data_IF_364761427240
#
_entry.id   IF_364761427240
#
_cell.length_a   1.000
_cell.length_b   1.000
_cell.length_c   1.000
_cell.angle_alpha   90.00
_cell.angle_beta   90.00
_cell.angle_gamma   90.00
#
_symmetry.space_group_name_H-M   'P 1'
#
loop_
_entity.id
_entity.type
_entity.pdbx_description
1 polymer ?
#
# COMPACT_ATOMS: atom_id res chain seq x y z
N UNK A 1 2.85 -73.65 -7.83
CA UNK A 1 2.96 -72.28 -6.66
C UNK A 1 3.21 -71.22 -7.53
N UNK A 2 1.64 -70.80 -7.93
CA UNK A 2 1.98 -69.09 -8.11
C UNK A 2 0.77 -68.40 -7.04
N UNK A 3 1.49 -67.59 -6.27
CA UNK A 3 -0.18 -66.73 -5.74
C UNK A 3 0.54 -65.25 -6.08
N UNK A 4 -0.66 -64.65 -6.81
CA UNK A 4 -0.41 -63.32 -7.09
C UNK A 4 -0.72 -62.34 -6.02
N UNK A 5 0.15 -61.47 -5.78
CA UNK A 5 0.29 -60.38 -5.02
C UNK A 5 -0.53 -59.25 -5.43
N UNK A 6 -1.86 -59.28 -4.81
CA UNK A 6 -2.62 -57.81 -4.74
C UNK A 6 -2.11 -56.73 -4.19
N UNK A 7 -1.63 -55.67 -5.20
CA UNK A 7 -1.22 -54.75 -4.63
C UNK A 7 -2.59 -54.13 -4.40
N UNK A 8 -2.94 -53.36 -2.74
CA UNK A 8 -3.60 -52.74 -2.18
C UNK A 8 -3.35 -50.85 -2.77
N UNK A 9 -3.71 -50.33 -3.83
CA UNK A 9 -3.37 -48.92 -3.24
C UNK A 9 -4.12 -48.08 -2.49
N UNK A 10 -3.70 -47.87 -1.38
CA UNK A 10 -4.01 -47.17 -0.48
C UNK A 10 -4.36 -45.58 -0.46
N UNK A 11 -5.89 -45.65 -0.92
CA UNK A 11 -5.65 -43.66 -1.31
C UNK A 11 -5.91 -43.10 -0.45
N UNK A 12 -4.73 -42.80 0.04
CA UNK A 12 -4.67 -41.71 1.20
C UNK A 12 -5.93 -40.26 1.14
N UNK A 13 -6.95 -40.43 2.11
CA UNK A 13 -7.18 -39.10 1.78
C UNK A 13 -6.72 -38.05 1.80
N UNK A 14 -6.63 -37.12 0.42
CA UNK A 14 -6.26 -35.58 0.91
C UNK A 14 -7.50 -35.20 1.95
N UNK A 15 -7.13 -34.97 2.99
CA UNK A 15 -7.58 -33.86 4.02
C UNK A 15 -7.30 -32.35 2.93
N UNK A 16 -8.42 -32.00 2.08
CA UNK A 16 -8.14 -30.41 1.72
C UNK A 16 -8.65 -29.78 2.83
N UNK A 17 -7.83 -29.12 3.59
CA UNK A 17 -7.96 -28.11 4.60
C UNK A 17 -8.55 -27.40 3.84
N UNK A 18 -9.85 -26.88 4.27
CA UNK A 18 -11.16 -25.81 3.63
C UNK A 18 -10.03 -24.82 3.42
N UNK A 19 -9.24 -24.02 2.57
CA UNK A 19 -8.50 -23.39 2.62
C UNK A 19 -9.34 -21.65 2.33
N UNK A 20 -9.58 -21.03 3.45
CA UNK A 20 -10.56 -19.76 3.35
C UNK A 20 -11.31 -19.36 1.64
N UNK A 21 -11.50 -20.61 1.55
CA UNK A 21 -12.33 -20.37 -0.03
C UNK A 21 -13.47 -19.03 -0.26
N UNK A 22 -13.94 -19.08 0.75
CA UNK A 22 -15.31 -18.21 1.09
C UNK A 22 -14.49 -16.38 1.62
N UNK A 23 -13.39 -16.59 1.75
CA UNK A 23 -13.14 -15.36 2.51
C UNK A 23 -12.50 -14.92 3.49
N UNK A 24 -12.52 -14.03 4.10
CA UNK A 24 -11.93 -13.36 5.37
C UNK A 24 -12.66 -12.30 5.84
N UNK A 25 -12.85 -12.48 7.44
CA UNK A 25 -13.88 -11.84 8.41
C UNK A 25 -12.31 -11.08 9.27
N UNK A 26 -12.46 -9.76 9.95
CA UNK A 26 -12.54 -9.53 10.95
C UNK A 26 -13.52 -8.38 11.92
N UNK A 27 -13.11 -8.78 12.96
CA UNK A 27 -13.71 -7.74 14.14
C UNK A 27 -13.65 -6.56 13.52
N UNK A 28 -14.93 -5.77 13.78
CA UNK A 28 -14.40 -4.25 13.51
C UNK A 28 -14.10 -4.12 15.04
N UNK A 29 -12.33 -3.09 15.03
CA UNK A 29 -11.85 -2.43 16.43
C UNK A 29 -12.79 -1.77 17.07
N UNK A 30 -13.58 -1.09 16.65
CA UNK A 30 -14.60 -0.12 17.07
C UNK A 30 -16.24 -0.82 17.42
N UNK A 31 -16.57 -1.74 17.10
CA UNK A 31 -17.54 -2.40 17.29
C UNK A 31 -17.59 -4.09 17.13
N UNK A 32 -17.16 -4.50 18.20
CA UNK A 32 -16.68 -5.90 18.64
C UNK A 32 -17.91 -7.00 18.18
N UNK A 33 -18.97 -6.82 18.17
CA UNK A 33 -20.26 -6.93 17.47
C UNK A 33 -20.29 -6.92 15.96
N UNK A 34 -19.62 -6.19 15.22
CA UNK A 34 -19.77 -5.69 13.97
C UNK A 34 -18.46 -6.54 13.32
N UNK A 35 -18.67 -7.12 12.19
CA UNK A 35 -17.41 -7.96 11.54
C UNK A 35 -17.63 -7.73 10.22
N UNK A 36 -16.41 -7.31 10.05
CA UNK A 36 -15.37 -6.91 8.59
C UNK A 36 -15.65 -8.11 7.80
N UNK A 37 -15.93 -8.11 6.50
CA UNK A 37 -16.16 -9.22 5.36
C UNK A 37 -15.21 -8.56 3.85
N UNK A 38 -14.57 -9.81 3.60
CA UNK A 38 -13.98 -9.38 2.39
C UNK A 38 -13.80 -10.67 1.58
N UNK A 39 -13.61 -10.39 -0.03
CA UNK A 39 -13.46 -11.97 -0.75
C UNK A 39 -12.44 -12.05 -0.91
N UNK A 40 -11.45 -11.12 -1.69
CA UNK A 40 -10.15 -11.62 -1.97
C UNK A 40 -8.70 -11.45 -0.88
N UNK A 41 -8.16 -11.90 -1.32
CA UNK A 41 -6.72 -12.02 -0.99
C UNK A 41 -5.72 -11.48 -1.85
N UNK A 42 -5.09 -10.67 -1.81
CA UNK A 42 -3.22 -10.51 -2.51
C UNK A 42 -2.48 -10.68 -0.96
N UNK A 43 -1.70 -11.82 -1.54
CA UNK A 43 -0.24 -11.90 -0.15
C UNK A 43 0.46 -12.02 -0.87
N UNK A 44 1.51 -11.22 -0.57
CA UNK A 44 2.80 -11.11 -0.93
C UNK A 44 4.01 -11.54 0.03
N UNK A 45 4.97 -12.12 -0.37
CA UNK A 45 5.48 -12.33 0.97
C UNK A 45 6.89 -12.46 0.05
N UNK A 46 7.92 -11.07 -0.19
CA UNK A 46 9.08 -10.91 -0.76
C UNK A 46 10.22 -11.91 -0.13
N UNK A 47 10.32 -11.75 1.05
CA UNK A 47 11.19 -12.75 1.97
C UNK A 47 11.46 -14.57 1.25
N UNK A 48 10.39 -14.92 0.73
CA UNK A 48 10.19 -16.20 0.57
C UNK A 48 10.37 -16.04 -0.92
N UNK A 49 10.51 -15.09 -1.77
CA UNK A 49 11.02 -15.36 -2.99
C UNK A 49 12.54 -15.34 -3.52
N UNK A 50 12.65 -15.82 -4.41
CA UNK A 50 13.79 -15.67 -5.08
C UNK A 50 13.92 -14.88 -5.76
N UNK A 51 13.36 -14.22 -7.10
CA UNK A 51 13.36 -13.44 -7.59
C UNK A 51 11.99 -12.43 -7.79
N UNK A 52 12.11 -11.20 -7.88
CA UNK A 52 10.96 -10.16 -7.97
C UNK A 52 9.99 -10.86 -9.09
N UNK A 53 10.42 -11.42 -9.97
CA UNK A 53 9.26 -12.06 -11.62
C UNK A 53 8.56 -12.99 -10.90
N UNK A 54 8.74 -13.52 -9.74
CA UNK A 54 7.66 -14.56 -8.92
C UNK A 54 6.06 -13.76 -8.50
N UNK A 55 6.64 -12.44 -8.16
CA UNK A 55 5.54 -10.99 -7.79
C UNK A 55 4.58 -11.17 -9.09
N UNK A 56 4.10 -12.22 -9.49
CA UNK A 56 3.20 -11.64 -10.95
C UNK A 56 2.17 -10.87 -10.63
N UNK A 57 1.63 -10.21 -9.35
CA UNK A 57 0.98 -9.72 -9.28
C UNK A 57 1.16 -7.90 -8.88
N UNK A 58 2.17 -7.97 -9.44
CA UNK A 58 2.85 -6.33 -8.98
C UNK A 58 3.89 -6.46 -10.36
N UNK A 59 3.64 -4.73 -10.83
CA UNK A 59 4.00 -4.14 -11.65
C UNK A 59 5.21 -2.79 -11.81
N UNK A 60 6.70 -2.94 -11.70
CA UNK A 60 7.41 -1.72 -11.73
C UNK A 60 7.26 -1.04 -12.61
N UNK A 61 7.49 0.50 -12.06
CA UNK A 61 6.75 1.25 -12.71
C UNK A 61 7.95 2.04 -13.58
N UNK A 62 7.89 2.86 -14.30
CA UNK A 62 8.92 3.90 -15.08
C UNK A 62 8.08 4.87 -15.69
N UNK A 63 8.06 6.08 -15.20
CA UNK A 63 7.93 7.44 -15.55
C UNK A 63 8.72 8.75 -14.76
N UNK A 64 8.78 9.34 -15.33
CA UNK A 64 9.52 10.84 -14.80
C UNK A 64 8.33 11.74 -14.45
N UNK A 65 8.51 12.85 -13.53
CA UNK A 65 8.10 13.82 -12.85
C UNK A 65 8.50 15.06 -13.07
N UNK A 66 8.47 16.00 -13.51
CA UNK A 66 8.70 17.30 -13.23
C UNK A 66 9.02 18.31 -12.71
N UNK A 67 10.22 18.86 -12.18
CA UNK A 67 10.30 19.77 -10.60
C UNK A 67 9.05 20.59 -10.49
N UNK A 68 8.41 20.79 -11.36
CA UNK A 68 6.96 22.13 -11.56
C UNK A 68 5.82 21.33 -11.15
N UNK A 69 5.64 19.80 -11.62
CA UNK A 69 4.48 18.79 -11.54
C UNK A 69 4.15 18.43 -9.92
N UNK A 70 6.22 17.82 -9.59
CA UNK A 70 6.17 17.35 -8.31
C UNK A 70 6.56 18.74 -7.21
N UNK A 71 6.05 19.97 -7.57
CA UNK A 71 6.24 20.90 -6.59
C UNK A 71 7.89 21.10 -5.49
N UNK A 72 8.60 20.56 -6.44
CA UNK A 72 9.69 20.40 -5.68
C UNK A 72 11.28 21.05 -6.34
N UNK A 73 12.64 21.22 -5.97
CA UNK A 73 13.55 22.03 -6.91
C UNK A 73 14.53 20.75 -7.86
N UNK A 74 13.61 19.62 -7.62
CA UNK A 74 14.03 18.57 -8.75
C UNK A 74 12.86 17.66 -8.77
N UNK A 75 13.33 17.07 -10.62
CA UNK A 75 12.24 16.52 -11.04
C UNK A 75 12.58 14.63 -9.67
N UNK A 76 11.31 14.12 -10.28
CA UNK A 76 11.54 12.41 -9.91
C UNK A 76 11.61 11.31 -10.92
N UNK A 77 12.43 10.47 -11.06
CA UNK A 77 13.04 9.71 -12.52
C UNK A 77 12.37 8.42 -11.66
N UNK A 78 11.27 7.30 -11.58
CA UNK A 78 11.04 6.20 -10.94
C UNK A 78 11.56 5.22 -12.52
N UNK A 79 12.12 4.41 -11.44
CA UNK A 79 13.25 3.54 -12.49
C UNK A 79 12.79 1.95 -11.79
N UNK A 80 12.22 0.95 -12.96
CA UNK A 80 12.34 -0.27 -12.42
C UNK A 80 13.48 -1.14 -11.78
N UNK A 81 14.52 -0.79 -12.46
CA UNK A 81 16.12 -0.96 -12.03
C UNK A 81 16.19 -0.37 -10.32
N UNK A 82 15.25 0.59 -9.60
CA UNK A 82 15.27 0.82 -8.38
C UNK A 82 14.68 -0.08 -7.56
N UNK A 83 13.63 -0.81 -7.70
CA UNK A 83 12.91 -1.68 -7.41
C UNK A 83 13.84 -3.30 -7.33
N UNK A 84 13.83 -3.65 -6.45
CA UNK A 84 15.42 -5.03 -6.45
C UNK A 84 14.96 -5.47 -5.02
N UNK A 85 14.66 -7.03 -5.19
CA UNK A 85 14.80 -7.85 -4.06
C UNK A 85 16.26 -7.87 -4.02
N UNK A 86 16.72 -8.18 -2.80
CA UNK A 86 18.30 -8.41 -2.39
C UNK A 86 18.54 -9.75 -2.87
N UNK A 87 19.58 -9.94 -3.46
CA UNK A 87 20.16 -11.21 -4.18
C UNK A 87 21.51 -10.86 -3.68
N UNK A 88 21.90 -12.27 -2.50
CA UNK A 88 23.33 -12.02 -2.43
C UNK A 88 24.16 -10.20 -2.12
N UNK A 89 23.32 -9.38 -1.88
CA UNK A 89 24.00 -8.20 -1.53
C UNK A 89 24.46 -8.04 0.12
N UNK A 90 25.37 -8.40 0.63
CA UNK A 90 26.28 -8.59 1.67
C UNK A 90 25.26 -7.91 2.96
N UNK A 91 24.60 -8.93 3.17
CA UNK A 91 23.28 -8.31 4.70
C UNK A 91 23.61 -7.45 5.44
N UNK A 92 25.30 -7.92 5.89
CA UNK A 92 25.83 -7.49 6.98
C UNK A 92 27.07 -6.02 6.89
N UNK A 93 26.22 -5.32 5.77
CA UNK A 93 26.46 -3.99 5.67
C UNK A 93 25.72 -2.77 5.44
N UNK A 94 24.14 -3.34 5.23
CA UNK A 94 22.92 -2.76 5.25
C UNK A 94 22.07 -2.86 6.09
N UNK A 95 21.99 -1.80 7.19
CA UNK A 95 21.02 -1.80 8.29
C UNK A 95 20.35 -3.18 9.35
N UNK A 96 21.31 -4.15 9.11
CA UNK A 96 21.39 -5.17 10.14
C UNK A 96 20.52 -6.04 9.88
N UNK A 97 19.70 -6.50 8.43
CA UNK A 97 18.79 -6.89 8.46
C UNK A 97 19.47 -8.65 8.64
N UNK A 98 18.40 -9.61 8.44
CA UNK A 98 18.41 -11.34 7.89
C UNK A 98 17.76 -11.70 7.14
N UNK A 99 17.76 -12.10 6.18
CA UNK A 99 17.06 -12.22 4.98
C UNK A 99 16.35 -11.58 3.68
N UNK A 100 16.08 -12.22 2.91
CA UNK A 100 15.87 -11.54 1.85
C UNK A 100 14.42 -10.85 1.70
N UNK A 101 14.58 -9.52 1.01
CA UNK A 101 13.36 -8.01 1.57
C UNK A 101 13.44 -7.31 -0.24
N UNK A 102 11.98 -7.15 -0.28
CA UNK A 102 12.18 -5.97 -1.49
C UNK A 102 12.45 -4.69 -0.93
N UNK A 103 13.57 -4.14 -1.82
CA UNK A 103 14.19 -2.93 -1.64
C UNK A 103 13.86 -1.93 -2.53
N UNK A 104 12.90 -0.71 -1.91
CA UNK A 104 12.84 0.67 -3.07
C UNK A 104 13.79 1.70 -2.59
N UNK A 105 14.65 1.80 -4.01
CA UNK A 105 15.84 2.88 -3.86
C UNK A 105 15.62 3.84 -4.34
N UNK A 106 15.99 5.28 -3.30
CA UNK A 106 16.16 6.68 -3.77
C UNK A 106 18.18 6.78 -4.25
N UNK A 107 18.15 7.52 -5.42
CA UNK A 107 19.81 7.08 -5.01
C UNK A 107 20.11 9.02 -5.14
N UNK A 108 21.18 8.72 -4.65
CA UNK A 108 22.16 10.45 -3.86
C UNK A 108 22.04 11.42 -5.35
N UNK A 109 22.44 10.73 -6.12
CA UNK A 109 23.14 11.35 -7.34
C UNK A 109 21.92 12.21 -7.72
N UNK A 110 21.71 13.46 -7.75
CA UNK A 110 20.65 14.19 -8.65
C UNK A 110 21.50 13.91 -10.37
N UNK A 111 20.79 13.51 -11.35
CA UNK A 111 20.82 13.29 -12.67
C UNK A 111 20.86 14.42 -13.84
N UNK A 112 22.19 14.54 -14.69
CA UNK A 112 22.01 15.57 -15.93
C UNK A 112 20.61 16.15 -16.25
N UNK A 113 18.97 15.44 -16.12
CA UNK A 113 18.43 16.11 -16.44
C UNK A 113 17.36 16.74 -15.24
N UNK A 114 18.48 17.09 -14.18
CA UNK A 114 17.74 18.03 -12.44
C UNK A 114 16.65 16.72 -12.00
N UNK A 115 17.16 15.73 -11.67
CA UNK A 115 16.11 14.26 -11.32
C UNK A 115 16.62 13.62 -10.73
N UNK A 116 16.26 13.24 -9.53
CA UNK A 116 16.25 12.46 -8.39
C UNK A 116 16.03 10.63 -8.56
N UNK A 117 16.53 9.74 -8.85
CA UNK A 117 15.98 8.70 -9.28
C UNK A 117 15.06 8.04 -7.99
N UNK A 118 14.44 7.16 -8.25
CA UNK A 118 13.02 6.85 -7.13
C UNK A 118 12.57 5.46 -7.55
N UNK A 119 11.96 4.93 -6.66
CA UNK A 119 11.29 3.47 -6.93
C UNK A 119 9.46 3.71 -6.30
N UNK A 120 9.06 2.90 -7.60
CA UNK A 120 7.45 2.79 -7.50
C UNK A 120 7.21 1.38 -7.97
N UNK A 121 6.36 0.54 -7.73
CA UNK A 121 5.76 -0.47 -7.76
C UNK A 121 4.40 -0.82 -7.67
N UNK A 122 3.84 -1.22 -8.43
CA UNK A 122 2.25 -1.24 -7.94
C UNK A 122 1.45 -2.65 -7.76
N UNK A 123 0.33 -2.62 -7.80
CA UNK A 123 -0.47 -4.10 -7.89
C UNK A 123 -1.00 -4.18 -9.13
N UNK A 124 -0.69 -4.98 -10.15
CA UNK A 124 -2.12 -5.42 -11.24
C UNK A 124 -3.17 -4.85 -11.25
N UNK A 125 -4.00 -5.28 -10.50
CA UNK A 125 -5.66 -5.28 -9.96
C UNK A 125 -5.61 -3.86 -9.89
N UNK A 126 -6.87 -3.17 -10.20
CA UNK A 126 -7.14 -1.77 -10.30
C UNK A 126 -8.13 -1.30 -9.68
N UNK A 127 -9.15 -2.79 -9.58
CA UNK A 127 -10.41 -2.69 -8.77
C UNK A 127 -10.46 -3.17 -7.32
N UNK A 128 -9.46 -2.95 -6.65
CA UNK A 128 -9.46 -3.12 -4.98
C UNK A 128 -10.61 -2.21 -4.12
N UNK A 129 -11.21 -2.66 -3.93
CA UNK A 129 -12.65 -1.66 -3.14
C UNK A 129 -12.80 -2.36 -1.74
N UNK A 130 -12.86 -1.27 -0.74
CA UNK A 130 -13.15 -1.61 0.17
C UNK A 130 -12.10 -3.03 1.00
N UNK A 131 -11.26 -2.47 1.60
CA UNK A 131 -10.31 -3.49 2.14
C UNK A 131 -9.61 -3.70 3.49
N UNK A 132 -8.72 -3.61 3.89
CA UNK A 132 -7.87 -3.88 5.30
C UNK A 132 -6.41 -4.11 4.44
N UNK A 133 -5.92 -2.61 3.86
CA UNK A 133 -4.55 -3.13 3.50
C UNK A 133 -3.10 -2.85 4.27
N UNK A 134 -2.41 -3.81 4.04
CA UNK A 134 -1.11 -4.03 4.77
C UNK A 134 0.04 -4.20 4.72
N UNK A 135 1.19 -3.22 4.78
CA UNK A 135 2.37 -3.37 4.57
C UNK A 135 3.71 -3.63 5.33
N UNK A 136 4.28 -4.50 5.42
CA UNK A 136 5.24 -4.54 6.60
C UNK A 136 6.39 -4.21 6.25
N UNK A 137 7.19 -2.71 6.28
CA UNK A 137 8.13 -2.52 5.90
C UNK A 137 9.42 -1.90 7.18
N UNK A 138 10.42 -1.29 6.72
CA UNK A 138 11.56 -0.79 7.11
C UNK A 138 12.12 -0.07 6.27
N UNK A 139 11.67 1.44 7.25
CA UNK A 139 12.10 2.85 6.66
C UNK A 139 13.07 3.59 6.69
N UNK A 140 13.68 4.29 5.50
CA UNK A 140 15.16 4.37 5.59
C UNK A 140 15.19 5.88 6.65
N UNK A 141 16.46 5.62 7.07
CA UNK A 141 16.97 6.75 8.11
C UNK A 141 17.98 7.74 7.56
N UNK A 142 17.80 7.72 6.38
CA UNK A 142 18.91 8.83 5.21
C UNK A 142 17.78 9.63 4.87
N UNK A 143 18.23 11.05 5.82
CA UNK A 143 17.63 12.09 5.71
C UNK A 143 16.97 12.52 3.78
N UNK A 144 16.11 13.14 3.59
CA UNK A 144 16.07 13.82 2.50
C UNK A 144 14.98 12.72 1.47
N UNK A 145 13.99 11.64 2.31
CA UNK A 145 13.33 11.31 1.10
C UNK A 145 11.54 10.66 1.92
N UNK A 146 11.07 10.80 0.72
CA UNK A 146 9.97 10.35 1.16
C UNK A 146 9.59 8.99 0.72
N UNK A 147 8.72 7.66 1.77
CA UNK A 147 8.37 6.67 1.52
C UNK A 147 6.82 6.51 2.15
N UNK A 148 6.15 6.15 0.76
CA UNK A 148 5.02 6.00 0.76
C UNK A 148 4.01 4.26 0.67
N UNK A 149 3.37 4.32 1.35
CA UNK A 149 2.26 3.07 1.60
C UNK A 149 0.91 3.83 1.26
N UNK A 150 0.49 3.57 -0.19
CA UNK A 150 -1.17 3.97 -0.37
C UNK A 150 -2.04 3.07 -1.23
N UNK A 151 -3.39 3.81 -1.34
CA UNK A 151 -4.13 3.12 -2.54
C UNK A 151 -4.42 4.36 -3.17
N UNK A 152 -4.94 4.17 -4.57
CA UNK A 152 -4.55 5.14 -5.53
C UNK A 152 -5.68 4.41 -6.35
N UNK A 153 -6.84 5.42 -7.19
CA UNK A 153 -7.32 5.52 -8.29
C UNK A 153 -7.06 6.53 -9.24
N UNK A 154 -7.00 7.96 -8.65
CA UNK A 154 -6.70 9.02 -9.56
C UNK A 154 -6.55 9.84 -8.39
N UNK A 155 -5.72 11.69 -8.69
CA UNK A 155 -5.54 12.26 -8.18
C UNK A 155 -6.39 13.00 -6.97
N UNK A 156 -7.91 12.82 -7.27
CA UNK A 156 -8.56 13.00 -6.34
C UNK A 156 -9.88 11.88 -5.89
N UNK A 157 -8.78 10.22 -5.61
CA UNK A 157 -9.14 9.55 -4.77
C UNK A 157 -8.18 8.81 -4.73
N UNK A 158 -7.07 9.29 -3.09
CA UNK A 158 -6.02 8.58 -3.07
C UNK A 158 -5.86 8.56 -1.11
N UNK A 159 -5.59 7.39 -0.77
CA UNK A 159 -4.96 7.24 0.61
C UNK A 159 -3.82 6.91 0.93
N UNK A 160 -3.16 7.84 1.48
CA UNK A 160 -2.11 7.76 1.73
C UNK A 160 -1.39 7.55 3.33
N UNK A 161 -0.35 6.85 3.69
CA UNK A 161 0.53 7.08 4.62
C UNK A 161 2.00 7.18 4.00
N UNK A 162 2.18 8.68 4.36
CA UNK A 162 3.95 8.97 3.93
C UNK A 162 4.68 9.21 5.04
N UNK A 163 5.82 8.79 5.06
CA UNK A 163 7.19 9.16 6.13
C UNK A 163 7.79 9.68 5.49
N UNK A 164 8.40 10.70 6.11
CA UNK A 164 9.41 12.04 5.92
C UNK A 164 10.11 11.67 6.58
N UNK A 165 11.49 10.86 6.02
CA UNK A 165 12.81 11.02 6.82
C UNK A 165 13.54 12.01 7.44
N UNK A 166 13.07 12.87 7.05
CA UNK A 166 13.78 14.56 7.64
C UNK A 166 12.80 14.80 8.72
N UNK A 167 11.62 14.24 9.06
CA UNK A 167 11.05 14.53 9.94
C UNK A 167 11.24 13.92 11.60
N UNK A 168 12.04 12.94 11.23
CA UNK A 168 12.71 11.72 11.99
C UNK A 168 13.63 12.18 13.20
N UNK A 169 13.49 12.55 14.32
CA UNK A 169 14.19 12.71 15.69
C UNK A 169 14.08 11.40 16.60
N UNK A 170 15.34 10.43 16.19
CA UNK A 170 15.48 9.59 17.01
C UNK A 170 16.34 9.75 18.52
N UNK A 171 16.36 10.72 18.51
CA UNK A 171 17.09 11.29 19.57
C UNK A 171 16.12 11.75 20.84
N UNK A 172 14.98 12.61 20.40
CA UNK A 172 13.74 12.75 21.31
C UNK A 172 12.30 11.47 21.21
N UNK A 173 12.64 10.40 20.20
CA UNK A 173 11.73 9.69 19.63
C UNK A 173 10.53 10.00 19.41
N UNK A 174 10.34 10.94 17.81
CA UNK A 174 9.70 11.99 17.60
C UNK A 174 9.37 11.00 15.80
N UNK A 175 8.76 10.54 15.69
CA UNK A 175 8.52 9.72 14.19
C UNK A 175 7.21 9.86 13.23
N UNK A 176 6.87 11.30 13.03
CA UNK A 176 5.63 11.41 12.25
C UNK A 176 5.19 10.57 11.16
N UNK A 177 4.17 10.34 11.20
CA UNK A 177 3.64 9.59 9.89
C UNK A 177 2.65 10.60 8.71
N UNK A 178 2.44 11.10 8.32
CA UNK A 178 1.64 12.01 7.15
C UNK A 178 0.49 11.27 6.88
N UNK A 179 -0.97 11.34 7.02
CA UNK A 179 -1.65 10.44 6.89
C UNK A 179 -2.76 11.29 6.11
N UNK A 180 -2.66 10.82 4.47
CA UNK A 180 -3.74 11.89 3.54
C UNK A 180 -4.67 11.28 3.16
N UNK A 181 -5.75 12.44 2.85
CA UNK A 181 -6.87 11.43 1.78
C UNK A 181 -6.94 12.75 0.49
N UNK A 182 -6.48 12.15 -0.56
CA UNK A 182 -6.57 13.26 -2.16
C UNK A 182 -8.00 13.34 -2.57
N UNK A 183 -9.04 14.46 -2.47
CA UNK A 183 -10.49 14.30 -3.10
C UNK A 183 -10.33 15.34 -4.03
N UNK A 184 -11.35 15.78 -4.34
CA UNK A 184 -11.74 16.77 -5.28
C UNK A 184 -11.84 18.01 -4.74
N UNK A 185 -12.09 17.90 -3.33
CA UNK A 185 -12.08 19.33 -2.44
C UNK A 185 -10.20 19.37 -2.36
N UNK A 186 -9.58 18.53 -2.14
CA UNK A 186 -7.94 19.16 -2.09
C UNK A 186 -7.64 20.00 -2.84
N UNK A 187 -7.56 19.32 -4.69
CA UNK A 187 -7.37 19.44 -5.61
C UNK A 187 -7.57 20.85 -5.86
N UNK A 188 -9.41 21.10 -5.17
CA UNK A 188 -9.78 22.87 -5.80
C UNK A 188 -8.65 23.70 -4.96
N UNK A 189 -8.28 23.28 -3.56
CA UNK A 189 -7.32 24.06 -2.47
C UNK A 189 -6.32 23.73 -3.40
N UNK A 190 -5.50 23.53 -4.41
CA UNK A 190 -4.41 23.52 -4.89
C UNK A 190 -3.66 21.91 -4.31
N UNK A 191 -4.26 21.08 -4.35
CA UNK A 191 -3.72 19.45 -3.68
C UNK A 191 -3.14 20.06 -2.48
N UNK A 192 -4.10 20.43 -1.30
CA UNK A 192 -3.83 20.36 0.00
C UNK A 192 -5.17 20.21 0.45
N UNK A 193 -4.62 18.64 1.21
CA UNK A 193 -5.52 17.91 2.05
C UNK A 193 -5.39 18.61 3.53
N UNK A 194 -4.71 19.02 3.80
CA UNK A 194 -4.66 20.53 5.12
C UNK A 194 -5.77 21.29 5.32
N UNK A 195 -6.17 21.75 4.08
CA UNK A 195 -7.41 22.56 4.11
C UNK A 195 -9.03 21.80 3.61
N UNK A 196 -8.97 20.53 4.39
CA UNK A 196 -10.25 19.90 3.63
C UNK A 196 -10.57 18.75 4.52
N UNK A 197 -9.81 18.89 5.51
CA UNK A 197 -10.14 18.06 7.05
C UNK A 197 -9.70 16.19 6.74
N UNK A 198 -8.64 16.50 5.52
CA UNK A 198 -8.59 15.12 5.06
C UNK A 198 -6.75 14.89 5.30
N UNK A 199 -6.34 15.29 6.41
CA UNK A 199 -4.42 15.56 6.54
C UNK A 199 -4.46 15.23 8.29
N UNK A 200 -3.83 14.26 8.87
CA UNK A 200 -3.60 13.96 10.17
C UNK A 200 -2.50 13.57 10.00
N UNK A 201 -1.52 14.47 10.97
CA UNK A 201 -0.26 13.71 11.08
C UNK A 201 0.13 13.16 12.88
N UNK A 202 0.40 11.67 12.92
CA UNK A 202 0.33 10.92 13.92
C UNK A 202 2.12 10.71 13.82
N UNK A 203 1.87 10.52 15.47
CA UNK A 203 3.43 9.88 15.76
C UNK A 203 3.96 8.98 15.80
N UNK A 204 4.60 7.58 15.46
CA UNK A 204 4.71 6.41 15.90
C UNK A 204 5.25 6.47 17.15
N UNK A 205 4.91 5.03 18.09
CA UNK A 205 5.46 4.83 19.22
C UNK A 205 6.73 3.84 19.05
N UNK A 206 7.36 3.53 17.83
CA UNK A 206 8.49 3.02 17.29
C UNK A 206 9.47 3.69 16.69
N UNK A 207 10.61 3.34 15.93
CA UNK A 207 11.64 3.92 15.67
C UNK A 207 11.44 2.89 14.57
N UNK A 208 10.71 3.46 13.07
CA UNK A 208 10.15 2.71 11.95
C UNK A 208 12.05 2.19 11.09
N UNK A 209 12.95 2.93 11.68
CA UNK A 209 13.84 2.78 11.00
C UNK A 209 14.72 1.95 11.48
N UNK A 210 14.48 0.96 12.61
CA UNK A 210 15.17 -0.42 13.16
C UNK A 210 14.86 -1.56 12.96
N UNK A 211 13.39 -1.78 12.72
CA UNK A 211 13.07 -2.93 12.22
C UNK A 211 12.39 -2.42 11.42
N UNK A 212 11.20 -3.85 10.85
CA UNK A 212 9.91 -4.22 10.14
C UNK A 212 8.61 -4.01 11.18
N UNK A 213 7.84 -3.09 10.52
CA UNK A 213 6.26 -2.54 11.06
C UNK A 213 5.46 -2.92 10.24
N UNK A 214 4.29 -3.11 10.90
CA UNK A 214 3.40 -2.98 10.26
C UNK A 214 2.63 -2.14 9.80
N UNK A 215 2.17 -1.47 9.01
CA UNK A 215 1.15 -0.06 8.53
C UNK A 215 0.22 -0.71 7.97
N UNK A 216 -0.75 -0.23 8.41
CA UNK A 216 -2.25 -0.28 7.65
C UNK A 216 -3.62 0.65 7.64
N UNK A 217 -4.22 0.73 6.48
CA UNK A 217 -5.31 1.30 6.63
C UNK A 217 -6.30 0.66 6.23
N UNK A 218 -7.85 0.31 6.90
CA UNK A 218 -8.73 -0.20 6.79
C UNK A 218 -9.46 0.74 5.95
N UNK A 219 -9.90 1.09 4.84
CA UNK A 219 -10.48 1.67 3.40
C UNK A 219 -11.98 0.94 3.40
N UNK A 220 -12.82 1.53 4.06
CA UNK A 220 -14.65 1.14 4.08
C UNK A 220 -15.34 2.05 4.00
N UNK A 221 -16.48 2.05 3.28
CA UNK A 221 -17.32 2.86 3.49
C UNK A 221 -17.68 4.48 4.24
N UNK A 222 -17.30 4.74 3.75
CA UNK A 222 -17.18 6.58 4.10
C UNK A 222 -16.31 6.70 5.01
N UNK A 223 -15.49 6.19 5.62
CA UNK A 223 -14.08 6.08 6.37
C UNK A 223 -13.07 5.31 6.04
N UNK A 224 -11.93 6.00 6.60
CA UNK A 224 -10.45 5.14 6.27
C UNK A 224 -9.92 5.30 7.77
N UNK A 225 -9.59 3.88 8.63
CA UNK A 225 -8.94 3.79 9.37
C UNK A 225 -7.10 3.65 9.16
N UNK A 226 -6.39 4.36 10.15
CA UNK A 226 -5.05 4.30 10.30
C UNK A 226 -4.24 3.37 11.18
N UNK A 227 -3.56 2.66 10.65
CA UNK A 227 -2.55 1.71 12.00
C UNK A 227 -0.92 1.72 11.54
N UNK A 228 -0.83 1.48 12.94
CA UNK A 228 0.67 0.66 12.95
C UNK A 228 0.98 -0.07 13.87
N UNK A 229 1.59 -1.27 13.45
CA UNK A 229 1.31 -2.13 14.47
C UNK A 229 -0.07 -2.71 15.28
N UNK A 230 -1.07 -2.21 14.74
CA UNK A 230 -2.16 -2.86 15.40
C UNK A 230 -3.15 -1.53 15.96
N UNK A 231 -1.80 -0.69 16.60
CA UNK A 231 -2.41 0.46 17.40
C UNK A 231 -3.20 1.58 15.90
N UNK A 232 -3.73 2.27 16.32
CA UNK A 232 -4.72 2.99 15.85
C UNK A 232 -3.94 4.50 15.89
N UNK A 233 -4.12 5.09 14.92
CA UNK A 233 -3.25 6.14 14.52
C UNK A 233 -4.32 7.37 14.38
N UNK A 234 -5.07 7.12 13.35
CA UNK A 234 -6.02 7.87 13.44
C UNK A 234 -7.66 7.36 12.62
N UNK A 235 -8.58 8.12 12.74
CA UNK A 235 -9.61 7.93 11.45
C UNK A 235 -10.03 8.90 10.78
N UNK A 236 -10.49 9.03 9.31
CA UNK A 236 -10.59 10.36 8.87
C UNK A 236 -12.26 9.48 7.87
N UNK A 237 -13.03 10.37 8.08
CA UNK A 237 -14.37 9.94 7.38
C UNK A 237 -15.36 11.01 6.73
N UNK A 238 -16.44 11.14 6.04
CA UNK A 238 -17.01 11.89 5.58
C UNK A 238 -17.10 11.46 3.88
N UNK A 239 -17.25 12.70 2.82
CA UNK A 239 -17.61 12.61 1.34
C UNK A 239 -16.21 13.12 0.91
N UNK A 240 -15.47 13.25 1.62
CA UNK A 240 -14.18 13.11 0.86
C UNK A 240 -13.22 12.05 0.64
N UNK A 241 -13.90 10.46 1.64
CA UNK A 241 -13.51 9.33 1.49
C UNK A 241 -13.29 8.92 0.25
N UNK A 242 -12.69 8.16 -0.71
CA UNK A 242 -12.59 7.31 -2.08
C UNK A 242 -13.80 6.72 -1.83
N UNK A 243 -14.14 6.26 -3.13
CA UNK A 243 -15.61 5.05 -3.19
C UNK A 243 -15.50 4.79 -4.71
N UNK A 244 -13.87 4.75 -5.19
CA UNK A 244 -14.16 3.82 -6.44
C UNK A 244 -13.16 2.84 -6.24
N UNK A 245 -12.82 1.45 -7.32
CA UNK A 245 -11.93 0.96 -6.64
C UNK A 245 -10.20 1.17 -7.19
N UNK A 246 -9.64 0.46 -7.12
CA UNK A 246 -7.91 0.99 -7.40
C UNK A 246 -6.71 0.26 -6.94
N UNK A 247 -5.40 0.30 -6.69
CA UNK A 247 -4.53 -0.21 -6.20
C UNK A 247 -3.95 0.14 -5.23
N UNK A 248 -3.02 -0.58 -4.49
CA UNK A 248 -2.04 -0.74 -3.88
C UNK A 248 -0.61 0.19 -5.09
N UNK A 249 -0.05 1.23 -4.50
CA UNK A 249 0.95 1.08 -4.37
C UNK A 249 1.97 1.46 -3.40
N UNK A 250 3.41 0.69 -3.87
CA UNK A 250 4.46 1.43 -2.66
C UNK A 250 5.80 2.01 -3.50
N UNK A 251 5.73 3.12 -2.70
CA UNK A 251 6.56 4.10 -3.42
C UNK A 251 7.75 4.78 -2.16
N UNK A 252 9.15 5.17 -3.39
CA UNK A 252 10.09 5.47 -2.14
C UNK A 252 11.02 6.90 -3.29
N UNK A 253 11.07 7.89 -2.79
CA UNK A 253 11.36 9.30 -3.53
C UNK A 253 11.81 10.53 -2.42
N UNK A 254 11.97 11.21 -3.71
CA UNK A 254 12.81 12.70 -2.91
C UNK A 254 12.89 13.34 -4.45
N UNK A 255 12.59 15.08 -3.89
CA UNK A 255 12.76 15.89 -4.79
C UNK A 255 13.08 17.90 -4.31
N UNK A 256 13.54 17.11 -2.73
CA UNK A 256 14.03 18.58 -2.58
C UNK A 256 12.42 19.46 -2.34
N UNK A 257 11.20 19.23 -2.11
CA UNK A 257 9.97 20.34 -1.58
C UNK A 257 10.43 19.95 -0.27
N UNK A 258 10.78 21.23 0.72
CA UNK A 258 11.34 21.58 1.93
C UNK A 258 10.34 21.08 2.69
N UNK A 259 8.82 21.35 2.36
CA UNK A 259 7.57 20.60 3.08
C UNK A 259 7.55 19.10 3.04
N UNK A 260 8.21 18.88 2.24
CA UNK A 260 7.92 17.15 2.10
C UNK A 260 9.15 16.58 2.25
N UNK A 261 9.88 15.78 1.18
CA UNK A 261 11.03 15.33 1.31
C UNK A 261 11.95 15.52 2.06
N UNK A 262 12.46 17.02 1.26
CA UNK A 262 13.51 17.69 2.08
C UNK A 262 14.64 17.16 1.26
N UNK A 263 15.03 16.70 0.33
CA UNK A 263 16.14 15.85 -0.17
C UNK A 263 16.91 17.22 -1.57
N UNK A 264 17.76 16.60 -1.97
CA UNK A 264 18.48 15.06 -2.37
C UNK A 264 19.15 14.33 -1.29
N UNK A 265 19.03 13.16 -1.08
CA UNK A 265 19.43 12.24 0.50
C UNK A 265 21.26 12.50 0.12
N UNK A 266 21.66 12.86 1.08
CA UNK A 266 23.41 12.58 0.96
C UNK A 266 23.71 11.21 1.12
N UNK A 267 23.27 9.87 0.41
CA UNK A 267 23.49 8.90 0.50
C UNK A 267 21.99 8.28 -0.33
N UNK A 268 22.50 7.11 -0.49
CA UNK A 268 21.77 6.16 -1.71
C UNK A 268 20.43 5.82 -0.50
N UNK A 269 19.41 5.80 -0.51
CA UNK A 269 18.42 5.81 0.72
C UNK A 269 17.38 4.86 -0.26
N UNK A 270 16.91 3.64 1.24
CA UNK A 270 16.33 2.56 0.24
C UNK A 270 15.01 2.27 2.04
N UNK A 271 13.71 2.07 1.52
CA UNK A 271 12.98 1.61 2.10
C UNK A 271 12.93 -0.12 1.73
N UNK A 272 13.05 -1.01 2.93
CA UNK A 272 12.73 -2.16 2.86
C UNK A 272 11.52 -2.56 2.95
N UNK A 273 10.78 -3.89 1.95
CA UNK A 273 9.28 -4.69 2.20
C UNK A 273 9.69 -5.88 2.47
N UNK A 274 9.13 -6.01 3.44
CA UNK A 274 8.74 -7.74 3.98
C UNK A 274 7.99 -8.40 3.11
N UNK A 275 6.61 -7.59 3.10
CA UNK A 275 5.35 -8.39 2.52
C UNK A 275 4.32 -7.22 2.27
N UNK A 276 3.27 -7.66 1.85
CA UNK A 276 2.31 -6.91 1.73
C UNK A 276 0.60 -8.25 1.77
N UNK A 277 -0.32 -7.65 2.67
CA UNK A 277 -1.26 -8.53 2.71
C UNK A 277 -2.60 -7.58 2.64
N UNK A 278 -3.45 -7.37 1.41
CA UNK A 278 -4.70 -6.68 0.90
C UNK A 278 -5.58 -7.69 1.25
N UNK A 279 -6.63 -7.77 2.17
CA UNK A 279 -8.27 -8.29 2.27
C UNK A 279 -8.92 -7.44 1.68
N UNK A 280 -9.82 -7.67 0.49
CA UNK A 280 -10.30 -6.67 -0.14
C UNK A 280 -11.40 -7.15 -0.81
N UNK A 281 -12.79 -6.38 -0.97
CA UNK A 281 -13.95 -6.49 -2.14
C UNK A 281 -13.34 -5.83 -3.47
N UNK A 282 -13.88 -6.36 -4.25
CA UNK A 282 -13.81 -5.95 -5.97
C UNK A 282 -15.17 -5.04 -6.12
N UNK A 283 -14.70 -3.84 -6.80
CA UNK A 283 -15.23 -3.06 -7.11
C UNK A 283 -16.27 -3.44 -8.51
N UNK A 284 -16.39 -4.57 -9.04
CA UNK A 284 -16.40 -4.90 -10.15
C UNK A 284 -17.53 -6.60 -9.68
N UNK A 285 -18.84 -6.16 -10.46
CA UNK A 285 -19.64 -7.22 -10.35
C UNK A 285 -19.38 -8.83 -10.72
N UNK A 286 -18.56 -8.60 -11.32
CA UNK A 286 -17.77 -10.03 -11.59
C UNK A 286 -17.63 -11.01 -10.41
N UNK A 287 -16.35 -10.48 -9.89
CA UNK A 287 -15.43 -11.29 -9.11
C UNK A 287 -17.07 -11.71 -7.94
N UNK A 288 -17.91 -11.22 -7.16
CA UNK A 288 -19.09 -10.98 -6.81
C UNK A 288 -19.75 -12.21 -7.30
N UNK A 289 -20.33 -12.27 -8.49
CA UNK A 289 -20.90 -13.32 -9.14
C UNK A 289 -20.37 -14.39 -9.23
N UNK A 290 -19.04 -14.59 -9.12
CA UNK A 290 -17.97 -15.80 -9.30
C UNK A 290 -17.75 -16.38 -7.56
N UNK A 291 -17.85 -15.28 -6.90
CA UNK A 291 -17.73 -15.66 -5.12
C UNK A 291 -19.63 -16.73 -5.19
N UNK A 292 -20.31 -15.87 -5.17
CA UNK A 292 -21.91 -16.40 -5.04
C UNK A 292 -21.99 -17.89 -5.98
N UNK A 293 -21.34 -18.34 -7.20
CA UNK A 293 -21.46 -19.75 -7.66
C UNK A 293 -20.65 -19.92 -6.41
N UNK A 294 -19.04 -19.65 -6.14
CA UNK A 294 -18.68 -20.70 -5.73
C UNK A 294 -19.01 -20.86 -3.99
N UNK A 295 -19.54 -20.00 -3.06
CA UNK A 295 -19.92 -19.54 -1.89
C UNK A 295 -21.60 -19.55 -1.47
N UNK A 296 -22.45 -19.33 -2.55
CA UNK A 296 -23.53 -19.32 -2.52
C UNK A 296 -24.56 -20.34 -1.40
N UNK A 297 -24.23 -21.78 -1.76
CA UNK A 297 -24.35 -22.85 -1.63
C UNK A 297 -23.62 -23.26 0.43
N UNK A 298 -22.46 -22.90 0.37
CA UNK A 298 -21.80 -23.23 1.85
C UNK A 298 -22.32 -21.77 2.31
N UNK A 299 -22.64 -20.93 2.33
CA UNK A 299 -23.19 -19.69 3.06
C UNK A 299 -21.89 -19.44 3.94
N UNK A 300 -22.81 -18.38 5.16
CA UNK A 300 -21.57 -18.45 6.50
C UNK A 300 -20.97 -19.82 7.26
N UNK A 301 -21.14 -20.87 6.58
CA UNK A 301 -20.00 -21.91 7.11
C UNK A 301 -18.86 -21.50 7.64
N UNK A 302 -18.80 -21.41 8.86
CA UNK A 302 -17.18 -20.90 9.43
C UNK A 302 -16.42 -21.80 9.17
N UNK A 303 -15.76 -22.47 8.61
CA UNK A 303 -15.00 -23.43 7.86
C UNK A 303 -14.49 -22.89 6.45
N UNK A 304 -15.51 -22.16 5.69
CA UNK A 304 -15.12 -21.45 4.57
C UNK A 304 -14.47 -20.11 4.61
N UNK A 305 -14.39 -19.72 6.00
CA UNK A 305 -14.54 -18.17 5.77
C UNK A 305 -13.55 -18.32 6.94
N UNK A 306 -12.27 -17.50 6.88
CA UNK A 306 -10.80 -17.61 7.95
C UNK A 306 -11.13 -16.50 8.80
N UNK A 307 -11.08 -16.16 10.00
CA UNK A 307 -10.61 -15.41 10.64
C UNK A 307 -9.02 -14.54 10.57
N UNK A 308 -9.21 -13.02 9.97
CA UNK A 308 -7.68 -12.34 10.32
C UNK A 308 -7.58 -11.58 11.25
N UNK A 309 -6.89 -11.71 12.18
CA UNK A 309 -6.18 -10.88 12.97
C UNK A 309 -5.77 -9.25 12.56
N UNK A 310 -6.61 -8.23 13.73
CA UNK A 310 -6.37 -6.67 13.51
C UNK A 310 -5.02 -6.28 14.30
N UNK A 311 -4.19 -7.39 14.33
CA UNK A 311 -2.56 -7.24 14.81
C UNK A 311 -1.77 -8.48 13.98
N UNK A 312 -0.87 -7.67 13.63
CA UNK A 312 0.63 -8.01 12.82
C UNK A 312 0.41 -9.69 13.95
N UNK A 313 1.14 -10.87 13.36
CA UNK A 313 1.62 -11.82 14.05
C UNK A 313 2.90 -11.55 15.29
N UNK A 314 2.60 -10.87 16.65
CA UNK A 314 4.12 -10.74 17.24
C UNK A 314 5.22 -11.49 16.44
N UNK A 315 5.95 -10.63 15.86
CA UNK A 315 7.40 -10.86 15.71
C UNK A 315 8.13 -11.13 17.23
N UNK A 316 8.40 -12.07 17.76
CA UNK A 316 9.02 -12.26 18.65
C UNK A 316 10.04 -10.52 19.40
N UNK A 317 9.61 -9.79 20.20
CA UNK A 317 10.32 -9.01 21.57
C UNK A 317 9.50 -8.19 21.53
N UNK A 318 9.08 -8.59 22.94
CA UNK A 318 8.49 -6.89 24.19
C UNK A 318 7.66 -5.69 23.53
N UNK A 319 6.78 -6.36 24.36
CA UNK A 319 5.58 -5.16 25.23
C UNK A 319 6.68 -4.80 26.02
N UNK A 320 6.13 -3.26 25.38
CA UNK A 320 6.79 -2.12 26.62
C UNK A 320 5.13 -1.62 26.56
N UNK A 321 4.20 -1.59 27.44
CA UNK A 321 3.27 -0.72 27.67
C UNK A 321 3.96 0.78 28.21
N UNK A 322 4.04 1.90 27.76
CA UNK A 322 4.10 3.21 28.05
C UNK A 322 3.63 4.10 28.24
N UNK A 323 3.01 4.82 29.27
CA UNK A 323 1.24 5.28 29.42
C UNK A 323 0.96 6.57 28.36
N UNK A 324 -0.22 6.29 27.72
CA UNK A 324 -0.90 7.48 27.28
C UNK A 324 -0.64 9.12 27.33
N UNK A 325 0.02 9.45 26.95
CA UNK A 325 0.36 11.10 26.91
C UNK A 325 -0.50 11.46 25.94
N UNK A 326 -1.83 11.83 25.86
CA UNK A 326 -2.89 12.90 25.26
C UNK A 326 -2.10 13.88 25.06
N UNK A 327 -1.32 14.64 23.71
CA UNK A 327 -0.77 15.71 23.83
C UNK A 327 -1.01 16.42 22.83
N UNK A 328 -2.50 16.86 22.94
CA UNK A 328 -3.13 17.77 21.92
C UNK A 328 -2.22 18.99 21.56
N UNK A 329 -1.49 19.21 20.99
CA UNK A 329 -0.81 20.31 20.22
C UNK A 329 -0.80 20.60 19.06
N UNK A 330 -2.00 20.70 17.99
CA UNK A 330 -2.31 21.19 16.90
C UNK A 330 -1.77 22.66 16.54
N UNK A 331 -0.41 22.40 16.55
CA UNK A 331 0.47 24.17 15.85
C UNK A 331 -0.25 23.69 13.88
N UNK A 332 -1.14 24.63 14.18
CA UNK A 332 -0.89 25.22 12.70
C UNK A 332 0.03 24.78 11.97
N UNK A 333 0.63 23.89 11.03
CA UNK A 333 1.24 24.17 9.93
C UNK A 333 0.63 23.77 8.87
N UNK A 334 0.54 25.02 8.08
CA UNK A 334 0.33 25.00 6.29
C UNK A 334 1.19 24.06 5.71
N UNK A 335 0.45 22.79 5.97
CA UNK A 335 1.65 22.01 4.58
C UNK A 335 0.98 22.20 3.22
N UNK A 336 2.07 22.29 2.54
CA UNK A 336 1.87 22.27 0.90
C UNK A 336 1.51 20.66 0.92
N UNK A 337 0.63 19.55 0.64
CA UNK A 337 1.26 18.57 -0.22
C UNK A 337 1.24 18.31 -0.93
N UNK A 338 2.18 17.35 -1.56
CA UNK A 338 2.52 17.01 -2.85
C UNK A 338 1.79 15.59 -3.12
N UNK A 339 0.91 15.38 -4.02
CA UNK A 339 0.42 14.25 -4.84
C UNK A 339 1.60 13.17 -5.08
N UNK A 340 1.97 11.74 -4.57
CA UNK A 340 2.73 11.12 -4.60
C UNK A 340 3.00 10.99 -6.28
N UNK A 341 1.50 10.56 -7.03
CA UNK A 341 1.20 10.06 -8.70
C UNK A 341 1.13 11.34 -9.24
N UNK A 342 1.86 11.18 -10.53
CA UNK A 342 0.99 12.03 -11.63
C UNK A 342 1.29 10.68 -12.61
N UNK A 343 -0.11 9.93 -13.17
CA UNK A 343 0.31 8.98 -13.91
C UNK A 343 0.36 9.66 -15.70
N UNK A 344 1.39 9.18 -16.25
CA UNK A 344 1.46 9.46 -17.67
C UNK A 344 0.49 9.53 -18.45
N UNK A 345 -0.13 10.52 -19.72
CA UNK A 345 -1.16 10.04 -20.46
C UNK A 345 -1.60 9.40 -21.29
N UNK A 346 -1.16 8.24 -21.39
CA UNK A 346 -1.56 7.23 -21.51
C UNK A 346 -2.80 6.74 -21.24
N UNK A 347 -2.84 6.90 -19.65
CA UNK A 347 -4.41 6.20 -19.68
C UNK A 347 -5.60 7.30 -20.05
N UNK A 348 -5.19 8.31 -20.14
CA UNK A 348 -6.33 9.36 -20.41
C UNK A 348 -6.43 8.66 -21.71
N UNK A 349 -5.63 8.45 -22.64
CA UNK A 349 -6.01 7.89 -24.36
C UNK A 349 -6.79 6.57 -24.43
N UNK A 350 -6.23 6.01 -23.63
CA UNK A 350 -7.25 4.64 -23.72
C UNK A 350 -8.37 4.56 -23.27
N UNK A 351 -8.71 5.57 -22.69
CA UNK A 351 -10.47 6.26 -21.80
C UNK A 351 -11.03 6.66 -22.71
N UNK A 352 -10.15 7.93 -23.77
CA UNK A 352 -10.80 8.73 -24.91
C UNK A 352 -10.75 7.82 -25.87
N UNK A 353 -10.17 7.41 -26.59
CA UNK A 353 -9.96 5.94 -27.92
C UNK A 353 -11.24 5.05 -27.20
N UNK A 354 -11.85 4.39 -26.46
CA UNK A 354 -12.92 3.69 -25.71
C UNK A 354 -14.23 4.49 -25.76
N UNK A 355 -14.01 5.72 -25.32
CA UNK A 355 -15.37 6.21 -25.35
C UNK A 355 -16.04 7.03 -26.32
N UNK A 356 -14.60 7.33 -27.40
CA UNK A 356 -15.07 7.65 -29.17
C UNK A 356 -15.44 6.16 -30.20
N UNK A 357 -15.00 5.18 -29.70
CA UNK A 357 -15.40 4.21 -30.33
C UNK A 357 -16.85 3.55 -29.82
N UNK A 358 -17.17 3.80 -29.03
CA UNK A 358 -18.61 3.37 -28.44
C UNK A 358 -19.56 4.45 -28.41
N UNK A 359 -19.46 5.99 -28.79
CA UNK A 359 -19.92 7.15 -29.41
C UNK A 359 -20.52 6.52 -31.08
N UNK A 360 -19.61 5.93 -31.61
CA UNK A 360 -19.04 5.56 -33.02
C UNK A 360 -20.13 4.50 -33.26
N UNK A 361 -19.61 3.39 -32.76
CA UNK A 361 -20.71 2.59 -32.77
C UNK A 361 -21.83 2.49 -32.49
N UNK A 362 -22.59 3.49 -31.79
CA UNK A 362 -23.89 4.13 -31.43
C UNK A 362 -24.46 4.65 -32.51
N UNK A 363 -23.93 5.59 -33.00
CA UNK A 363 -24.48 6.47 -34.31
C UNK A 363 -24.59 5.53 -35.36
N UNK A 364 -23.99 3.92 -35.25
CA UNK A 364 -24.31 3.47 -36.33
C UNK A 364 -25.25 2.25 -36.38
N UNK A 365 -25.66 2.29 -35.01
CA UNK A 365 -26.85 1.40 -34.98
C UNK A 365 -28.13 2.45 -34.60
N UNK A 366 -28.18 3.45 -35.04
CA UNK A 366 -29.29 4.27 -34.98
C UNK A 366 -29.76 5.12 -36.59
N UNK A 367 -29.01 4.72 -37.35
CA UNK A 367 -29.19 5.27 -38.68
C UNK A 367 -29.31 3.95 -40.02
N UNK A 368 -30.40 3.50 -39.68
CA UNK A 368 -30.91 2.46 -40.24
C UNK A 368 -32.57 2.43 -40.26
#
# INVERSE_FOLDING_TARGET
MYQPLAFVLAMLPRFALTACTCGYSMTDPQDENASLFFMNLLQSNFTAMQDLSQATEWTKQRFDVSPDAGRGAFGKSFLPENVLLTPEMRMKQHDGLTGRSMGLWVRRQVTASNTISAAEIDTSRTDMQWGSYRATMKLSRVVGTCAAFFWYYNDTQEIDMEFLSREFDEANKVFPVNLVIHSASSAQNGYDASKTGTFKVANLKFDPTKDFHEYRFDFLPGRVRFYADGENLAEMNGDNVPSSGGHIILQHWSNGNPKWSGGPPLSDAVVWVKSVEAYFNSSGNEDRAQWDKRCGKHGTERTAVCTISGTPPLGNNSRMEGPSHDGDNMGNREASEENACHVSKHAELLSTVLAVMMIAAWQLTHHT
#
